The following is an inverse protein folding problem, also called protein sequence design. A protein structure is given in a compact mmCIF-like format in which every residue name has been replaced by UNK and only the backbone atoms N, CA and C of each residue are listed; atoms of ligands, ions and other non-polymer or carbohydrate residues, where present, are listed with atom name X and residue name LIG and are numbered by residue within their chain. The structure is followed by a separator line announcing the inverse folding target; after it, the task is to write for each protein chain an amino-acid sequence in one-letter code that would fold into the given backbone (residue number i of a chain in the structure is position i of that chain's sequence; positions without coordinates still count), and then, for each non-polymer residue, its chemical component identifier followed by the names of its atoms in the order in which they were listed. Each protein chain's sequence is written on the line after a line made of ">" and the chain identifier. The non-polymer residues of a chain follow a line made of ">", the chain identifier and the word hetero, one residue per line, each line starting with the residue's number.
data_IF_003426137650
#
_entry.id   IF_003426137650
#
_cell.length_a   1.000
_cell.length_b   1.000
_cell.length_c   1.000
_cell.angle_alpha   90.00
_cell.angle_beta   90.00
_cell.angle_gamma   90.00
#
_symmetry.space_group_name_H-M   'P 1'
#
loop_
_entity.id
_entity.type
_entity.pdbx_description
1 polymer ?
#
# COMPACT_ATOMS: atom_id res chain seq x y z
N UNK A 1 -14.87 52.69 -60.37
CA UNK A 1 -16.07 52.75 -60.45
C UNK A 1 -16.89 51.67 -61.65
N UNK A 2 -18.00 51.43 -61.23
CA UNK A 2 -18.57 50.41 -62.08
C UNK A 2 -18.59 48.73 -62.02
N UNK A 3 -19.15 47.60 -61.94
CA UNK A 3 -19.64 46.58 -62.41
C UNK A 3 -19.82 45.95 -63.36
N UNK A 4 -19.59 44.55 -63.86
CA UNK A 4 -20.02 43.55 -64.74
C UNK A 4 -19.03 42.27 -64.83
N UNK A 5 -19.28 41.50 -65.40
CA UNK A 5 -20.63 40.15 -65.58
C UNK A 5 -20.51 38.83 -65.48
N UNK A 6 -21.09 37.91 -65.13
CA UNK A 6 -20.59 36.40 -65.34
C UNK A 6 -20.76 35.70 -66.23
N UNK A 7 -19.52 34.77 -66.79
CA UNK A 7 -19.50 33.24 -67.07
C UNK A 7 -20.09 33.25 -68.54
N UNK A 8 -19.88 31.83 -68.93
CA UNK A 8 -19.71 30.43 -68.51
C UNK A 8 -18.41 29.86 -69.08
N UNK A 9 -19.24 28.39 -68.76
CA UNK A 9 -18.43 26.93 -69.09
C UNK A 9 -17.42 27.22 -70.40
N UNK A 10 -16.57 26.09 -70.96
CA UNK A 10 -16.71 24.91 -70.28
C UNK A 10 -15.20 23.68 -71.17
N UNK A 11 -14.73 22.59 -70.02
CA UNK A 11 -14.16 21.39 -70.20
C UNK A 11 -13.25 21.06 -71.43
N UNK A 12 -11.89 20.42 -71.49
CA UNK A 12 -11.75 19.08 -70.80
C UNK A 12 -10.53 19.59 -70.50
N UNK A 13 -9.32 18.39 -70.22
CA UNK A 13 -9.51 16.79 -70.26
C UNK A 13 -7.95 16.35 -69.63
N UNK A 14 -8.23 15.25 -68.94
CA UNK A 14 -7.01 14.18 -68.48
C UNK A 14 -6.18 14.68 -67.91
N UNK A 15 -5.11 13.87 -66.67
CA UNK A 15 -4.53 12.95 -66.92
C UNK A 15 -4.55 12.16 -65.12
N UNK A 16 -4.43 10.61 -65.09
CA UNK A 16 -4.44 9.59 -64.63
C UNK A 16 -3.77 10.12 -63.20
N UNK A 17 -4.48 9.34 -61.97
CA UNK A 17 -3.80 9.21 -60.52
C UNK A 17 -4.40 8.64 -59.28
N UNK A 18 -4.88 7.47 -59.35
CA UNK A 18 -5.94 7.17 -58.30
C UNK A 18 -4.47 5.40 -57.13
N UNK A 19 -4.41 6.31 -56.08
CA UNK A 19 -3.95 5.27 -55.49
C UNK A 19 -4.65 4.63 -54.44
N UNK A 20 -5.26 3.55 -54.24
CA UNK A 20 -6.03 3.11 -53.62
C UNK A 20 -5.58 2.50 -51.68
N UNK A 21 -5.00 3.08 -50.94
CA UNK A 21 -4.76 3.55 -49.95
C UNK A 21 -5.83 2.50 -48.97
N UNK A 22 -5.65 1.29 -48.70
CA UNK A 22 -6.22 0.08 -48.18
C UNK A 22 -5.80 0.55 -47.04
N UNK A 23 -7.02 -0.18 -46.15
CA UNK A 23 -7.21 0.26 -44.12
C UNK A 23 -6.00 0.08 -43.34
N UNK A 24 -5.17 1.37 -43.06
CA UNK A 24 -4.08 1.42 -42.10
C UNK A 24 -4.87 1.33 -40.96
N UNK A 25 -6.33 0.81 -40.05
CA UNK A 25 -6.56 -0.16 -38.78
C UNK A 25 -6.48 -1.40 -38.94
N UNK A 26 -5.33 -1.96 -38.39
CA UNK A 26 -5.76 -2.78 -36.87
C UNK A 26 -5.48 -2.57 -35.56
N UNK A 27 -3.79 -2.10 -35.59
CA UNK A 27 -3.35 -2.12 -34.76
C UNK A 27 -3.51 -1.90 -33.50
N UNK A 28 -3.85 -0.60 -33.21
CA UNK A 28 -4.32 0.67 -32.35
C UNK A 28 -5.73 -0.19 -31.48
N UNK A 29 -6.39 -0.55 -32.46
CA UNK A 29 -7.37 -1.37 -31.92
C UNK A 29 -7.33 -2.84 -31.28
N UNK A 30 -6.49 -3.95 -31.70
CA UNK A 30 -6.01 -5.01 -31.22
C UNK A 30 -5.29 -4.93 -29.63
N UNK A 31 -4.26 -3.36 -29.78
CA UNK A 31 -3.46 -3.67 -28.21
C UNK A 31 -4.75 -2.57 -27.39
N UNK A 32 -5.83 -2.21 -28.32
CA UNK A 32 -6.65 -2.05 -26.85
C UNK A 32 -7.45 -2.89 -26.21
N UNK A 33 -7.88 -3.83 -27.64
CA UNK A 33 -8.72 -5.06 -26.90
C UNK A 33 -7.66 -5.92 -26.04
N UNK A 34 -6.76 -6.26 -26.37
CA UNK A 34 -5.43 -7.08 -25.38
C UNK A 34 -5.71 -6.11 -24.33
N UNK A 35 -5.55 -5.22 -23.95
CA UNK A 35 -5.44 -4.65 -23.08
C UNK A 35 -6.60 -4.81 -22.16
N UNK A 36 -8.11 -4.24 -22.83
CA UNK A 36 -9.27 -4.92 -22.08
C UNK A 36 -9.30 -6.03 -21.40
N UNK A 37 -8.94 -6.98 -22.33
CA UNK A 37 -9.10 -8.68 -22.04
C UNK A 37 -7.61 -8.69 -20.72
N UNK A 38 -6.93 -8.03 -20.90
CA UNK A 38 -5.77 -7.79 -20.00
C UNK A 38 -6.73 -7.42 -18.15
N UNK A 39 -6.72 -6.57 -18.17
CA UNK A 39 -7.63 -6.11 -16.82
C UNK A 39 -9.04 -6.61 -16.65
N UNK A 40 -9.89 -7.13 -17.56
CA UNK A 40 -11.01 -8.39 -17.42
C UNK A 40 -10.50 -9.05 -17.25
N UNK A 41 -9.49 -10.06 -17.13
CA UNK A 41 -8.63 -11.14 -16.57
C UNK A 41 -7.91 -11.24 -15.13
N UNK A 42 -7.46 -9.98 -14.82
CA UNK A 42 -6.89 -9.38 -13.70
C UNK A 42 -7.95 -8.81 -13.01
N UNK A 43 -9.18 -8.92 -12.90
CA UNK A 43 -10.36 -8.28 -12.18
C UNK A 43 -11.13 -9.57 -11.54
N UNK A 44 -10.96 -11.00 -12.42
CA UNK A 44 -11.63 -11.95 -12.42
C UNK A 44 -10.48 -12.79 -11.22
N UNK A 45 -9.59 -12.25 -11.36
CA UNK A 45 -8.39 -12.91 -10.63
C UNK A 45 -8.56 -12.43 -9.27
N UNK A 46 -8.54 -10.93 -8.93
CA UNK A 46 -8.85 -10.43 -7.52
C UNK A 46 -10.72 -11.22 -7.17
N UNK A 47 -11.34 -11.07 -7.69
CA UNK A 47 -12.82 -11.28 -7.36
C UNK A 47 -12.50 -12.78 -6.88
N UNK A 48 -11.61 -14.22 -7.44
CA UNK A 48 -11.80 -15.05 -7.33
C UNK A 48 -11.05 -15.33 -5.99
N UNK A 49 -10.08 -14.70 -6.11
CA UNK A 49 -9.47 -14.86 -4.44
C UNK A 49 -9.89 -14.26 -3.37
N UNK A 50 -10.51 -13.16 -3.67
CA UNK A 50 -11.59 -12.85 -2.56
C UNK A 50 -12.54 -14.03 -2.15
N UNK A 51 -13.49 -14.91 -3.19
CA UNK A 51 -13.98 -15.90 -3.13
C UNK A 51 -13.81 -17.09 -2.43
N UNK A 52 -12.91 -16.92 -2.63
CA UNK A 52 -11.37 -18.31 -2.15
C UNK A 52 -10.71 -18.19 -1.02
N UNK A 53 -10.96 -17.04 -0.11
CA UNK A 53 -10.53 -16.40 1.47
C UNK A 53 -8.95 -16.33 0.92
N UNK A 54 -8.06 -16.51 0.02
CA UNK A 54 -7.16 -16.25 -1.19
C UNK A 54 -6.48 -14.57 -1.32
N UNK A 55 -7.36 -13.68 -1.06
CA UNK A 55 -6.87 -12.07 -1.38
C UNK A 55 -5.92 -11.83 0.28
N UNK A 56 -5.19 -11.13 -0.01
CA UNK A 56 -3.93 -11.10 0.94
C UNK A 56 -3.36 -9.51 0.92
N UNK A 57 -2.99 -8.54 1.80
CA UNK A 57 -2.62 -7.08 1.95
C UNK A 57 -1.08 -7.19 2.16
N UNK A 58 0.00 -6.72 0.88
CA UNK A 58 0.88 -6.35 1.91
C UNK A 58 1.60 -5.20 1.70
N UNK A 59 1.98 -4.12 2.76
CA UNK A 59 2.27 -2.92 3.22
C UNK A 59 3.80 -2.38 3.26
N UNK A 60 4.20 -1.37 2.38
CA UNK A 60 5.19 -1.32 2.65
C UNK A 60 6.39 -0.46 3.81
N UNK A 61 7.90 -0.79 3.77
CA UNK A 61 8.17 0.03 4.78
C UNK A 61 7.89 1.15 4.44
N UNK A 62 6.98 2.43 5.14
CA UNK A 62 6.33 4.18 5.03
C UNK A 62 7.55 4.77 5.88
N UNK A 63 7.77 4.21 7.53
CA UNK A 63 8.27 5.68 9.00
C UNK A 63 7.00 5.98 9.24
N UNK A 64 6.51 7.19 9.13
CA UNK A 64 6.09 8.08 9.85
C UNK A 64 4.86 8.69 8.87
N UNK A 65 5.36 8.40 7.98
CA UNK A 65 3.66 8.41 6.18
C UNK A 65 3.06 7.64 6.74
N UNK A 66 2.97 6.87 7.68
CA UNK A 66 2.00 5.85 8.42
C UNK A 66 0.40 6.21 8.11
N UNK A 67 -0.37 7.53 8.33
CA UNK A 67 -1.41 7.94 8.57
C UNK A 67 -2.19 7.37 7.04
N UNK A 68 -1.14 7.45 6.08
CA UNK A 68 -1.58 6.66 4.43
C UNK A 68 -2.33 5.36 4.80
N UNK A 69 -1.51 4.42 5.54
CA UNK A 69 -1.73 3.14 5.75
C UNK A 69 -3.52 2.90 6.84
N UNK A 70 -3.07 3.77 7.75
CA UNK A 70 -4.74 4.03 7.84
C UNK A 70 -5.76 4.28 7.46
N UNK A 71 -5.89 4.97 6.52
CA UNK A 71 -6.80 5.27 5.29
C UNK A 71 -7.18 3.85 4.62
N UNK A 72 -6.35 3.79 4.15
CA UNK A 72 -6.08 2.21 3.37
C UNK A 72 -6.47 0.90 4.26
N UNK A 73 -6.36 0.87 4.90
CA UNK A 73 -7.17 -0.09 5.95
C UNK A 73 -9.14 -0.21 6.24
N UNK A 74 -8.82 1.37 6.92
CA UNK A 74 -10.15 1.84 7.03
C UNK A 74 -11.35 2.24 5.34
N UNK A 75 -10.84 2.26 4.56
CA UNK A 75 -11.42 2.54 3.43
C UNK A 75 -11.56 1.12 3.02
N UNK A 76 -10.70 0.23 2.70
CA UNK A 76 -10.84 -1.46 2.31
C UNK A 76 -11.74 -2.11 3.64
N UNK A 77 -12.10 -1.63 4.82
CA UNK A 77 -12.91 -2.60 5.55
C UNK A 77 -13.98 -2.35 5.52
N UNK A 78 -14.19 -0.80 5.35
CA UNK A 78 -15.53 -0.50 4.96
C UNK A 78 -16.63 -0.88 3.73
N UNK A 79 -15.52 -0.84 2.87
CA UNK A 79 -16.08 -1.76 1.32
C UNK A 79 -16.07 -3.63 1.71
N UNK A 80 -15.95 -3.59 2.57
CA UNK A 80 -15.90 -5.69 3.31
C UNK A 80 -14.66 -6.50 2.56
N UNK A 81 -13.83 -5.70 1.73
CA UNK A 81 -12.84 -6.33 1.11
C UNK A 81 -11.61 -6.59 1.82
N UNK A 82 -11.81 -5.98 3.26
CA UNK A 82 -10.68 -6.59 4.17
C UNK A 82 -11.55 -7.04 5.21
N UNK A 83 -11.47 -8.37 6.51
CA UNK A 83 -12.00 -8.92 7.38
C UNK A 83 -11.11 -9.55 8.05
N UNK A 84 -11.46 -9.35 9.17
CA UNK A 84 -10.89 -10.31 10.00
C UNK A 84 -9.79 -11.35 9.93
N UNK A 85 -10.05 -12.31 9.08
CA UNK A 85 -9.54 -13.14 7.52
C UNK A 85 -9.05 -13.08 6.85
N UNK A 86 -8.73 -11.89 6.33
CA UNK A 86 -7.74 -11.30 5.05
C UNK A 86 -6.37 -11.02 5.64
N UNK A 87 -5.43 -12.06 5.94
CA UNK A 87 -4.10 -11.98 6.26
C UNK A 87 -3.37 -10.90 5.62
N UNK A 88 -2.96 -9.87 6.47
CA UNK A 88 -2.07 -8.55 5.92
C UNK A 88 -0.34 -9.25 6.46
N UNK A 89 0.73 -8.32 5.68
CA UNK A 89 1.63 -8.60 5.58
C UNK A 89 2.35 -7.65 5.67
N UNK A 90 3.47 -6.87 6.59
CA UNK A 90 4.21 -5.48 6.19
C UNK A 90 5.80 -5.76 6.92
N UNK A 91 6.19 -4.06 6.68
CA UNK A 91 7.29 -4.15 6.64
C UNK A 91 7.42 -3.08 7.72
N UNK A 92 7.94 -2.67 9.04
CA UNK A 92 8.46 -1.58 9.34
C UNK A 92 6.85 -0.42 9.96
N UNK A 93 6.68 0.51 9.39
CA UNK A 93 5.53 0.96 9.19
C UNK A 93 4.41 0.05 9.00
N UNK A 94 4.43 -0.48 7.91
CA UNK A 94 3.23 -2.11 7.27
C UNK A 94 3.13 -2.80 7.97
N UNK A 95 3.81 -3.19 9.17
CA UNK A 95 3.81 -4.29 10.24
C UNK A 95 3.16 -3.63 11.36
N UNK A 96 3.45 -2.26 11.49
CA UNK A 96 2.51 -1.46 12.59
C UNK A 96 1.10 -1.45 12.36
N UNK A 97 0.76 -1.45 11.16
CA UNK A 97 -1.22 -1.06 10.48
C UNK A 97 -1.43 -2.47 10.56
N UNK A 98 -1.03 -3.50 10.22
CA UNK A 98 -1.03 -4.98 10.35
C UNK A 98 -1.42 -5.37 11.12
N UNK A 99 -0.50 -5.00 12.19
CA UNK A 99 -0.75 -5.34 13.74
C UNK A 99 -2.15 -4.80 14.50
N UNK A 100 -1.78 -3.30 14.32
CA UNK A 100 -3.15 -2.47 15.12
C UNK A 100 -4.47 -3.02 14.37
N UNK A 101 -4.98 -3.28 13.03
CA UNK A 101 -5.80 -4.23 12.20
C UNK A 101 -6.58 -5.70 12.97
N UNK A 102 -5.42 -6.23 13.20
CA UNK A 102 -5.84 -7.79 13.67
C UNK A 102 -6.04 -7.50 15.32
N UNK A 103 -5.46 -6.53 16.11
CA UNK A 103 -5.78 -6.39 17.45
C UNK A 103 -7.07 -6.14 17.36
N UNK A 104 -7.54 -5.69 16.87
CA UNK A 104 -9.07 -5.11 16.86
C UNK A 104 -9.28 -3.57 17.03
N UNK A 105 -7.85 -2.56 16.68
CA UNK A 105 -8.73 -1.14 17.26
C UNK A 105 -8.50 -0.23 16.16
N UNK A 106 -9.26 0.55 16.59
CA UNK A 106 -10.26 1.55 15.64
C UNK A 106 -9.50 2.26 14.54
N UNK A 107 -9.93 2.94 13.68
CA UNK A 107 -8.83 3.57 12.78
C UNK A 107 -8.53 5.14 13.20
N UNK A 108 -9.44 5.67 14.17
CA UNK A 108 -9.36 7.04 14.97
C UNK A 108 -8.87 6.68 16.22
N UNK A 109 -8.68 5.66 16.66
CA UNK A 109 -7.69 5.30 17.60
C UNK A 109 -6.74 5.18 17.20
N UNK A 110 -6.11 4.33 16.33
CA UNK A 110 -4.58 4.56 15.91
C UNK A 110 -4.50 5.76 15.21
N UNK A 111 -5.33 6.97 14.84
CA UNK A 111 -4.85 8.09 13.93
C UNK A 111 -4.55 8.93 15.29
N UNK A 112 -5.13 8.71 16.12
CA UNK A 112 -5.00 10.16 17.66
C UNK A 112 -3.76 9.40 18.00
N UNK A 113 -3.50 8.30 18.34
CA UNK A 113 -1.94 7.85 18.62
C UNK A 113 -0.84 7.75 18.09
N UNK A 114 -0.97 7.69 16.58
CA UNK A 114 0.19 8.34 15.52
C UNK A 114 0.27 9.98 15.61
N UNK A 115 -0.78 11.01 15.62
CA UNK A 115 -0.81 11.98 15.81
C UNK A 115 0.34 12.62 16.97
N UNK A 116 -0.27 12.18 18.30
CA UNK A 116 0.56 12.29 19.65
C UNK A 116 2.07 11.88 19.38
N UNK A 117 2.20 10.39 18.90
CA UNK A 117 3.81 9.79 18.66
C UNK A 117 4.35 11.35 17.93
N UNK A 118 3.88 11.82 16.93
CA UNK A 118 3.93 12.53 15.66
C UNK A 118 4.22 13.84 16.04
N UNK A 119 4.08 14.43 17.22
CA UNK A 119 4.05 15.89 18.04
C UNK A 119 5.24 15.75 18.90
N UNK A 120 5.63 14.94 20.06
CA UNK A 120 6.84 14.34 20.58
C UNK A 120 7.78 14.09 19.55
N UNK A 121 7.64 13.01 18.56
CA UNK A 121 8.52 13.36 17.06
C UNK A 121 8.77 14.66 16.37
N UNK A 122 7.71 16.00 16.61
CA UNK A 122 8.34 17.06 15.88
C UNK A 122 8.92 18.07 17.17
N UNK A 123 8.71 17.90 17.87
CA UNK A 123 9.11 18.91 19.15
C UNK A 123 10.56 18.32 19.50
N UNK A 124 10.75 17.15 19.86
CA UNK A 124 12.01 16.32 20.33
C UNK A 124 12.83 15.63 19.37
N UNK A 125 12.30 15.57 18.11
CA UNK A 125 12.64 14.87 17.21
C UNK A 125 12.69 13.49 17.11
N UNK A 126 13.31 12.47 16.17
CA UNK A 126 13.26 11.01 16.16
C UNK A 126 14.48 9.86 16.12
N UNK A 127 15.94 10.74 15.71
CA UNK A 127 17.08 9.86 15.70
C UNK A 127 17.33 9.54 17.20
N UNK A 128 17.52 8.07 17.23
CA UNK A 128 18.18 7.63 18.43
C UNK A 128 16.77 7.59 19.63
N UNK A 129 15.90 7.60 19.37
CA UNK A 129 14.27 7.82 20.34
C UNK A 129 13.08 7.14 19.62
N UNK A 130 13.33 7.36 18.48
CA UNK A 130 11.98 6.82 18.02
C UNK A 130 11.53 4.84 18.37
N UNK A 131 12.45 4.54 18.79
CA UNK A 131 12.50 3.13 19.33
C UNK A 131 11.52 3.17 20.42
N UNK A 132 12.58 3.89 21.62
CA UNK A 132 11.81 3.81 22.64
C UNK A 132 10.19 4.86 22.99
N UNK A 133 10.24 5.74 22.37
CA UNK A 133 8.70 6.46 22.05
C UNK A 133 7.78 5.38 21.65
N UNK A 134 7.66 4.45 20.63
CA UNK A 134 7.16 3.26 20.06
C UNK A 134 7.25 2.36 20.84
N UNK A 135 7.88 1.77 21.52
CA UNK A 135 7.88 0.67 22.38
C UNK A 135 6.60 1.12 23.53
N UNK A 136 6.84 2.15 23.89
CA UNK A 136 5.17 2.96 24.97
C UNK A 136 4.40 2.86 24.25
N UNK A 137 4.27 3.69 23.23
CA UNK A 137 2.94 3.78 22.34
C UNK A 137 2.54 2.20 22.27
N UNK A 138 3.00 1.20 21.79
CA UNK A 138 2.26 -0.03 21.51
C UNK A 138 2.36 -1.05 22.79
N UNK A 139 2.88 -0.58 24.01
CA UNK A 139 2.75 -0.85 25.64
C UNK A 139 1.58 -0.56 25.86
N UNK A 140 0.80 0.56 25.22
CA UNK A 140 -0.20 1.45 25.92
C UNK A 140 -1.16 1.25 25.03
N UNK A 141 -1.40 1.07 23.68
CA UNK A 141 -2.45 0.83 22.47
C UNK A 141 -2.61 -0.46 22.45
N UNK A 142 -2.05 -1.08 22.22
CA UNK A 142 -2.16 -2.62 22.10
C UNK A 142 -2.73 -3.66 23.27
N UNK A 143 -3.83 -4.41 23.03
CA UNK A 143 -4.58 -4.89 24.03
C UNK A 143 -4.07 -6.28 24.42
N UNK A 144 -4.37 -6.80 25.81
CA UNK A 144 -3.40 -8.36 26.49
C UNK A 144 -3.09 -9.57 25.21
N UNK A 145 -4.33 -9.85 24.83
CA UNK A 145 -4.34 -10.81 23.69
C UNK A 145 -4.19 -10.01 22.20
N UNK A 146 -3.83 -9.24 22.18
CA UNK A 146 -2.91 -8.96 20.82
C UNK A 146 -2.20 -10.11 19.81
N UNK A 147 -1.56 -10.67 20.69
CA UNK A 147 -1.12 -11.71 20.16
C UNK A 147 -1.30 -12.99 20.06
N UNK A 148 -2.72 -13.29 20.28
CA UNK A 148 -3.57 -14.07 20.00
C UNK A 148 -4.43 -13.68 18.60
N UNK A 149 -4.81 -12.79 18.38
CA UNK A 149 -5.37 -11.82 17.41
C UNK A 149 -4.65 -11.94 15.90
N UNK A 150 -3.49 -11.56 16.67
CA UNK A 150 -2.47 -10.90 15.31
C UNK A 150 -2.07 -12.88 14.83
N UNK A 151 -2.09 -13.72 15.27
CA UNK A 151 -1.40 -15.41 15.46
C UNK A 151 -2.09 -15.63 13.46
N UNK A 152 -1.63 -15.81 12.82
CA UNK A 152 -1.53 -16.70 11.57
C UNK A 152 -2.14 -15.99 10.58
N UNK A 153 -2.51 -14.31 11.00
CA UNK A 153 -3.25 -13.53 10.32
C UNK A 153 -1.88 -11.96 9.77
N UNK A 154 -1.49 -11.67 10.77
CA UNK A 154 -0.43 -10.53 10.74
C UNK A 154 1.20 -11.13 10.26
N UNK A 155 1.70 -10.92 9.53
CA UNK A 155 2.84 -11.23 9.28
C UNK A 155 3.76 -9.87 8.72
N UNK A 156 4.60 -10.08 10.13
CA UNK A 156 5.95 -9.08 10.43
C UNK A 156 6.87 -9.51 9.61
N UNK A 157 7.82 -8.91 8.44
CA UNK A 157 9.03 -8.65 8.11
C UNK A 157 9.46 -8.14 8.97
N UNK A 158 11.06 -9.12 8.69
CA UNK A 158 12.27 -8.78 10.02
C UNK A 158 13.24 -8.87 8.72
N UNK A 159 14.82 -8.23 9.10
CA UNK A 159 15.75 -9.03 8.12
C UNK A 159 16.48 -9.43 9.28
N UNK A 160 17.05 -10.89 9.44
CA UNK A 160 18.26 -11.54 10.07
C UNK A 160 19.64 -11.29 9.78
N UNK A 161 20.44 -10.52 10.63
CA UNK A 161 21.74 -9.55 9.99
C UNK A 161 22.94 -11.24 9.92
N UNK A 162 22.74 -11.74 10.92
CA UNK A 162 23.99 -12.85 10.64
C UNK A 162 23.29 -14.51 10.53
N UNK A 163 23.81 -15.60 9.93
CA UNK A 163 25.48 -15.37 9.48
C UNK A 163 25.41 -14.74 7.64
N UNK A 164 24.22 -13.82 7.46
CA UNK A 164 24.17 -13.28 6.36
C UNK A 164 23.13 -12.52 6.26
N UNK A 165 22.22 -11.52 5.51
CA UNK A 165 21.46 -10.33 5.76
C UNK A 165 20.49 -11.45 4.78
N UNK A 166 19.48 -11.82 5.79
CA UNK A 166 18.01 -12.59 5.24
C UNK A 166 16.89 -12.11 5.91
N UNK A 167 15.67 -11.63 4.62
CA UNK A 167 14.37 -11.69 5.01
C UNK A 167 13.69 -12.77 5.84
N UNK A 168 13.35 -12.36 6.64
CA UNK A 168 12.31 -13.31 7.90
C UNK A 168 10.55 -13.00 7.82
N UNK A 169 10.11 -13.99 7.82
CA UNK A 169 8.12 -13.63 7.67
C UNK A 169 8.32 -14.15 9.15
N UNK A 170 7.17 -13.56 9.73
CA UNK A 170 6.81 -13.76 11.58
C UNK A 170 5.23 -13.55 11.39
N UNK A 171 4.76 -14.95 11.59
CA UNK A 171 2.99 -14.92 11.96
C UNK A 171 2.93 -15.39 13.31
N UNK A 172 3.67 -16.08 13.84
CA UNK A 172 3.47 -16.63 15.12
C UNK A 172 4.16 -15.85 16.50
N UNK A 173 3.22 -15.51 17.13
CA UNK A 173 3.66 -14.65 18.71
C UNK A 173 3.62 -15.34 19.85
N UNK A 174 4.80 -15.37 20.64
CA UNK A 174 4.10 -16.58 22.33
C UNK A 174 4.08 -15.57 22.51
N UNK A 175 3.68 -14.49 22.81
CA UNK A 175 3.01 -13.25 23.88
C UNK A 175 2.95 -11.95 23.46
N UNK A 176 2.34 -11.23 23.65
CA UNK A 176 2.10 -9.72 23.82
C UNK A 176 3.33 -8.98 23.59
N UNK A 177 4.20 -9.55 24.52
CA UNK A 177 5.68 -8.77 24.22
C UNK A 177 6.34 -9.32 23.29
N UNK A 178 6.32 -10.38 23.21
CA UNK A 178 7.25 -11.11 21.78
C UNK A 178 6.70 -10.06 20.41
N UNK A 179 5.07 -10.22 20.32
CA UNK A 179 4.75 -9.07 19.54
C UNK A 179 5.12 -7.84 19.23
N UNK A 180 5.20 -7.23 20.37
CA UNK A 180 5.61 -6.07 20.35
C UNK A 180 7.27 -5.89 20.42
N UNK A 181 8.02 -6.80 20.55
CA UNK A 181 9.51 -7.01 20.20
C UNK A 181 9.43 -7.23 18.38
N UNK A 182 8.53 -8.15 17.82
CA UNK A 182 8.84 -8.38 16.33
C UNK A 182 8.72 -7.02 16.00
N UNK A 183 7.95 -6.17 16.38
CA UNK A 183 7.21 -4.87 15.76
C UNK A 183 8.18 -4.11 15.63
N UNK A 184 9.01 -3.57 16.91
CA UNK A 184 10.18 -2.87 17.05
C UNK A 184 11.32 -3.36 16.14
N UNK A 185 11.49 -4.55 16.21
CA UNK A 185 12.73 -5.11 15.00
C UNK A 185 12.53 -4.72 13.87
N UNK A 186 10.95 -5.09 13.45
CA UNK A 186 10.39 -4.56 11.72
C UNK A 186 10.55 -3.10 11.93
N UNK A 187 10.77 -2.66 12.58
CA UNK A 187 11.11 -1.34 12.45
C UNK A 187 12.26 -0.90 13.03
N UNK A 188 13.24 -1.55 13.16
CA UNK A 188 14.71 -1.11 13.71
C UNK A 188 15.36 -0.53 12.86
N UNK A 189 15.41 0.66 12.02
CA UNK A 189 16.21 0.79 10.90
C UNK A 189 17.83 1.19 11.70
N UNK A 190 18.58 0.41 11.09
CA UNK A 190 19.98 0.18 11.68
C UNK A 190 20.94 1.75 12.24
N UNK A 191 21.39 2.32 13.20
CA UNK A 191 21.87 3.53 13.97
C UNK A 191 20.83 4.68 13.72
N UNK A 192 19.71 4.48 13.39
CA UNK A 192 18.45 5.84 13.30
C UNK A 192 17.40 5.57 14.34
N UNK A 193 16.86 4.34 14.40
CA UNK A 193 15.93 4.30 15.22
C UNK A 193 15.84 3.85 17.33
N UNK A 194 16.77 3.24 17.30
CA UNK A 194 17.38 3.51 18.69
C UNK A 194 19.23 3.50 19.06
N UNK A 195 19.30 4.42 18.34
CA UNK A 195 21.24 4.29 18.28
C UNK A 195 22.11 2.98 17.56
N UNK A 196 21.55 1.92 17.52
CA UNK A 196 22.19 0.88 17.41
C UNK A 196 21.87 0.41 16.10
N UNK A 197 22.72 -0.59 16.21
CA UNK A 197 22.98 -1.58 14.63
C UNK A 197 21.50 -2.00 14.16
N UNK A 198 20.87 -2.33 15.60
CA UNK A 198 19.57 -3.52 15.35
C UNK A 198 19.35 -3.64 16.55
N UNK A 199 18.41 -4.74 16.77
CA UNK A 199 17.96 -5.00 18.05
C UNK A 199 18.22 -6.38 18.56
N UNK A 200 18.08 -7.19 19.36
CA UNK A 200 18.23 -8.69 19.67
C UNK A 200 17.13 -9.08 19.98
N UNK A 201 16.49 -9.75 19.10
CA UNK A 201 14.96 -10.83 18.67
C UNK A 201 15.00 -12.42 18.44
N UNK A 202 14.41 -12.48 19.46
CA UNK A 202 14.45 -14.57 19.65
C UNK A 202 16.18 -15.12 19.59
N UNK A 203 17.08 -14.12 20.29
CA UNK A 203 18.15 -15.00 20.05
C UNK A 203 19.08 -14.73 19.06
N UNK A 204 19.02 -13.86 18.38
CA UNK A 204 19.96 -13.19 17.33
C UNK A 204 19.72 -11.80 16.57
N UNK A 205 20.70 -10.82 16.23
CA UNK A 205 20.28 -10.17 15.78
C UNK A 205 19.65 -9.82 14.46
N UNK A 206 18.63 -8.62 14.64
CA UNK A 206 17.74 -8.22 13.62
C UNK A 206 17.35 -6.75 13.19
N UNK A 207 17.22 -6.42 12.15
CA UNK A 207 16.64 -5.14 11.77
C UNK A 207 15.33 -5.05 10.52
N UNK A 208 15.18 -3.65 10.54
CA UNK A 208 14.36 -3.54 9.54
C UNK A 208 13.93 -4.37 8.82
N UNK A 209 12.37 -5.04 8.34
CA UNK A 209 12.28 -5.79 7.12
C UNK A 209 12.18 -5.09 5.68
N UNK A 210 11.89 -3.97 6.27
CA UNK A 210 12.35 -3.09 4.74
C UNK A 210 13.73 -3.27 3.74
N UNK A 211 14.55 -3.79 4.13
CA UNK A 211 15.72 -3.64 3.90
C UNK A 211 15.53 -4.73 3.16
N UNK A 212 15.18 -6.07 2.89
CA UNK A 212 14.55 -7.44 2.13
C UNK A 212 13.97 -7.50 1.79
N UNK A 213 12.57 -7.12 2.84
CA UNK A 213 11.46 -7.25 1.83
C UNK A 213 9.98 -6.08 1.90
N UNK A 214 10.61 -5.15 1.52
CA UNK A 214 10.50 -3.42 1.04
C UNK A 214 8.79 -3.42 1.29
N UNK A 215 8.54 -4.64 0.28
CA UNK A 215 6.99 -5.15 0.70
C UNK A 215 6.58 -6.61 0.49
N UNK A 216 6.62 -7.23 1.52
CA UNK A 216 5.82 -8.62 1.95
C UNK A 216 4.93 -8.95 1.15
N UNK A 217 5.25 -10.71 1.27
CA UNK A 217 3.53 -11.07 0.81
C UNK A 217 3.35 -12.29 1.52
N UNK A 218 2.22 -13.02 1.28
CA UNK A 218 1.72 -13.95 2.33
C UNK A 218 1.63 -15.10 1.31
N UNK A 219 2.54 -16.28 1.63
CA UNK A 219 2.93 -17.36 1.51
C UNK A 219 1.57 -18.00 0.71
N UNK A 220 1.09 -18.74 -0.55
CA UNK A 220 0.16 -19.10 -0.87
C UNK A 220 -1.16 -18.48 -0.79
N UNK A 221 -1.48 -17.01 -0.94
CA UNK A 221 -2.31 -16.20 -0.95
C UNK A 221 -1.88 -15.02 -2.44
N UNK A 222 -2.74 -14.56 -3.57
CA UNK A 222 -2.90 -13.56 -4.12
C UNK A 222 -2.50 -11.99 -3.06
N UNK A 223 -1.35 -11.73 -2.91
CA UNK A 223 -1.01 -10.31 -2.31
C UNK A 223 -0.98 -9.44 -3.09
N UNK A 224 -2.16 -8.61 -2.89
CA UNK A 224 -1.94 -7.14 -3.49
C UNK A 224 -1.22 -5.87 -2.48
N UNK A 225 0.31 -5.04 -3.16
CA UNK A 225 1.03 -4.56 -2.90
C UNK A 225 0.28 -3.33 -2.55
N UNK A 226 0.80 -2.40 -1.21
CA UNK A 226 0.08 -1.28 -0.92
C UNK A 226 1.41 -0.22 -0.59
N UNK A 227 1.52 0.84 -0.69
CA UNK A 227 2.85 1.69 -0.23
C UNK A 227 2.27 2.95 -0.05
N UNK A 228 2.87 3.66 0.29
CA UNK A 228 2.98 5.16 0.79
C UNK A 228 4.12 5.74 -0.09
N UNK A 229 4.50 5.57 -1.26
CA UNK A 229 5.54 5.82 -2.22
C UNK A 229 4.51 5.79 -3.25
N UNK A 230 4.56 6.75 -4.08
CA UNK A 230 4.22 6.37 -5.72
C UNK A 230 4.78 5.65 -6.55
N UNK A 231 3.91 4.54 -7.06
CA UNK A 231 4.43 3.57 -7.98
C UNK A 231 5.46 3.83 -9.02
N UNK A 232 5.51 4.65 -9.75
CA UNK A 232 6.02 5.07 -11.16
C UNK A 232 7.35 5.58 -9.93
N UNK A 233 7.96 5.45 -9.02
CA UNK A 233 9.00 5.61 -7.86
C UNK A 233 9.29 4.68 -7.79
N UNK A 234 9.09 3.54 -7.55
CA UNK A 234 9.02 2.06 -7.27
C UNK A 234 9.47 1.44 -8.48
N UNK A 235 10.13 0.20 -8.57
CA UNK A 235 10.86 -1.06 -9.42
C UNK A 235 9.86 -1.37 -9.96
N UNK A 236 9.46 -1.13 -11.42
CA UNK A 236 8.02 -1.63 -12.44
C UNK A 236 8.32 -3.19 -11.98
N UNK A 237 9.09 -3.77 -12.06
CA UNK A 237 8.77 -5.48 -11.34
C UNK A 237 7.69 -5.70 -10.20
N UNK A 238 8.01 -4.98 -9.73
CA UNK A 238 7.17 -4.82 -8.42
C UNK A 238 5.36 -4.46 -8.49
N UNK A 239 4.50 -5.41 -9.07
CA UNK A 239 3.28 -5.43 -9.03
C UNK A 239 2.32 -4.79 -7.79
N UNK A 240 2.49 -2.96 -8.11
CA UNK A 240 1.65 -2.42 -7.01
C UNK A 240 -0.09 -2.02 -7.02
N UNK A 241 -0.66 -2.37 -6.01
CA UNK A 241 -2.02 -2.40 -6.20
C UNK A 241 -2.31 -0.82 -5.83
N UNK A 242 -1.71 -0.66 -4.69
CA UNK A 242 -2.35 0.84 -4.16
C UNK A 242 -1.09 1.51 -3.62
N UNK A 243 -0.94 3.01 -4.50
CA UNK A 243 -0.17 3.96 -3.99
C UNK A 243 -0.57 5.20 -4.50
N UNK A 244 -0.03 6.17 -3.79
CA UNK A 244 -0.09 7.87 -3.89
C UNK A 244 -0.15 8.59 -5.52
N UNK A 245 -0.55 9.26 -5.85
CA UNK A 245 -0.74 10.20 -7.09
C UNK A 245 1.04 10.75 -6.81
N UNK A 246 1.80 10.81 -7.53
CA UNK A 246 3.12 11.52 -7.87
C UNK A 246 2.79 13.62 -7.83
N UNK A 247 2.14 13.32 -6.46
CA UNK A 247 2.36 15.07 -5.91
C UNK A 247 3.01 15.52 -5.36
N UNK A 248 3.95 15.07 -4.56
CA UNK A 248 5.16 15.21 -3.84
C UNK A 248 6.49 14.62 -4.49
N UNK A 249 7.71 15.44 -4.46
CA UNK A 249 9.07 14.81 -4.53
C UNK A 249 9.19 13.71 -3.53
N UNK A 250 9.91 12.83 -4.56
CA UNK A 250 10.74 11.58 -3.61
C UNK A 250 11.32 11.99 -2.18
N UNK A 251 12.22 13.24 -1.98
CA UNK A 251 13.08 13.40 -0.95
C UNK A 251 12.37 13.75 0.09
N UNK A 252 11.16 15.04 0.04
CA UNK A 252 9.80 15.31 0.51
C UNK A 252 9.80 14.06 1.23
N UNK A 253 8.56 13.14 1.20
CA UNK A 253 8.33 11.86 1.32
C UNK A 253 9.46 11.09 1.94
N UNK A 254 10.69 10.95 1.49
CA UNK A 254 11.50 10.08 2.42
C UNK A 254 12.13 10.92 3.67
N UNK A 255 11.86 12.32 3.62
CA UNK A 255 12.52 13.31 4.98
C UNK A 255 11.12 13.22 5.82
N UNK A 256 9.61 13.09 4.96
CA UNK A 256 8.44 12.79 6.27
C UNK A 256 8.76 11.42 6.37
N UNK A 257 9.24 10.42 6.40
CA UNK A 257 9.12 8.88 6.54
C UNK A 257 10.20 8.77 8.13
N UNK A 258 11.10 9.94 7.74
CA UNK A 258 12.25 10.04 8.89
C UNK A 258 11.68 11.09 9.84
N UNK A 259 10.84 12.12 9.47
CA UNK A 259 10.42 13.05 10.29
C UNK A 259 9.23 13.36 10.21
N UNK A 260 8.26 13.52 11.29
CA UNK A 260 6.77 13.86 10.76
C UNK A 260 6.49 15.02 10.00
N UNK A 261 5.70 15.09 9.51
CA UNK A 261 4.99 16.40 8.66
C UNK A 261 3.94 17.18 10.05
N UNK A 262 3.41 18.47 9.49
CA UNK A 262 2.45 18.42 10.11
C UNK A 262 1.21 18.35 10.30
N UNK A 263 0.53 18.58 11.00
CA UNK A 263 -0.91 17.21 10.93
C UNK A 263 -1.36 17.90 10.46
N UNK A 264 -1.90 18.49 9.78
CA UNK A 264 -2.95 18.75 8.29
C UNK A 264 -2.18 18.15 6.80
N UNK A 265 -1.04 17.79 6.84
CA UNK A 265 -0.57 16.95 6.00
C UNK A 265 -0.09 15.46 6.16
N UNK A 266 -0.25 15.52 7.18
CA UNK A 266 -0.56 13.66 8.39
C UNK A 266 -1.83 13.25 7.73
N UNK A 267 -2.96 13.92 7.93
CA UNK A 267 -4.78 14.02 7.94
C UNK A 267 -4.63 13.75 5.98
N UNK A 268 -4.13 14.86 5.30
CA UNK A 268 -3.88 14.87 4.20
C UNK A 268 -3.45 13.13 3.73
N UNK A 269 -2.51 12.81 4.23
CA UNK A 269 -1.91 11.63 3.70
C UNK A 269 -2.63 10.14 4.07
N UNK A 270 -3.45 10.35 5.13
CA UNK A 270 -5.35 9.44 5.56
C UNK A 270 -6.19 9.84 4.33
N UNK A 271 -6.73 10.86 4.25
CA UNK A 271 -7.45 11.23 3.11
C UNK A 271 -7.54 10.64 1.91
N UNK A 272 -5.44 10.67 1.77
CA UNK A 272 -5.52 10.31 -0.04
C UNK A 272 -5.57 8.80 -0.07
N UNK A 273 -5.02 7.91 1.28
CA UNK A 273 -4.86 6.57 1.41
C UNK A 273 -6.05 6.17 1.13
N UNK A 274 -7.43 6.24 2.14
CA UNK A 274 -8.64 5.93 1.17
C UNK A 274 -9.22 6.22 0.06
N UNK A 275 -8.75 7.18 -0.42
CA UNK A 275 -9.41 7.64 -1.84
C UNK A 275 -8.73 6.59 -2.60
N UNK A 276 -7.44 6.14 -2.64
CA UNK A 276 -6.55 5.47 -3.71
C UNK A 276 -7.23 3.99 -3.33
N UNK A 277 -7.33 3.54 -2.76
CA UNK A 277 -8.18 2.49 -1.92
C UNK A 277 -9.44 1.76 -2.27
N UNK A 278 -10.70 3.10 -2.53
CA UNK A 278 -11.65 3.11 -2.92
C UNK A 278 -11.41 2.94 -4.73
N UNK A 279 -10.55 3.56 -5.30
CA UNK A 279 -10.38 3.96 -6.81
C UNK A 279 -10.02 2.45 -7.24
N UNK A 280 -9.00 1.88 -6.15
CA UNK A 280 -8.47 0.45 -6.50
C UNK A 280 -9.49 -0.38 -6.40
N UNK A 281 -10.47 -0.15 -5.42
CA UNK A 281 -11.50 -1.19 -5.43
C UNK A 281 -12.88 -1.53 -6.48
N UNK A 282 -12.82 -0.24 -7.03
CA UNK A 282 -13.64 -0.18 -8.05
C UNK A 282 -13.00 -0.08 -9.06
N UNK A 283 -11.61 -0.12 -9.68
CA UNK A 283 -10.50 -0.15 -11.06
C UNK A 283 -10.39 -2.16 -10.66
N UNK A 284 -10.12 -2.71 -9.44
CA UNK A 284 -10.43 -4.36 -9.52
C UNK A 284 -11.48 -5.55 -10.11
N UNK A 285 -12.31 -4.48 -9.57
CA UNK A 285 -13.80 -5.58 -9.49
C UNK A 285 -13.82 -6.34 -8.31
N UNK A 286 -13.09 -6.04 -7.28
CA UNK A 286 -12.97 -7.13 -6.11
C UNK A 286 -14.81 -6.67 -5.35
N UNK A 287 -15.48 -5.74 -5.27
CA UNK A 287 -16.20 -5.48 -5.03
C UNK A 287 -18.10 -6.24 -5.53
N UNK A 288 -17.38 -6.65 -6.64
CA UNK A 288 -18.94 -8.03 -7.41
C UNK A 288 -17.99 -9.07 -6.78
N UNK A 289 -17.37 -9.29 -5.88
CA UNK A 289 -16.85 -10.45 -4.93
C UNK A 289 -17.15 -10.42 -3.66
N UNK A 290 -17.17 -9.14 -2.51
CA UNK A 290 -17.40 -8.76 -1.53
C UNK A 290 -19.05 -9.75 -0.73
N UNK A 291 -18.92 -10.28 -0.07
CA UNK A 291 -20.46 -11.18 0.09
C UNK A 291 -21.58 -9.60 0.75
N UNK A 292 -22.70 -9.63 -0.25
CA UNK A 292 -23.52 -9.19 0.57
C UNK A 292 -24.21 -9.45 2.22
N UNK A 293 -24.02 -8.34 3.27
CA UNK A 293 -24.28 -8.75 4.14
C UNK A 293 -25.63 -8.78 4.32
N UNK A 294 -26.10 -10.16 4.36
CA UNK A 294 -27.34 -9.87 4.78
C UNK A 294 -28.02 -9.79 6.27
N UNK A 295 -28.63 -8.82 6.76
CA UNK A 295 -28.90 -7.81 8.09
C UNK A 295 -29.59 -9.31 8.22
N UNK A 296 -28.90 -9.76 9.70
CA UNK A 296 -29.20 -10.68 10.46
C UNK A 296 -30.55 -9.52 11.61
N UNK A 297 -31.40 -9.30 11.04
CA UNK A 297 -32.69 -8.80 12.04
C UNK A 297 -32.83 -10.10 12.83
N UNK A 298 -32.47 -10.05 13.97
CA UNK A 298 -33.11 -10.78 15.25
C UNK A 298 -33.78 -9.89 16.61
#
# INVERSE_FOLDING_TARGET
>A
MSMNALLPRTLTSQVCGRVQLQCLRPLRIQAATLNAQGEELKCSIIADALKKNKLAFGFSAGGLLFPYYIGVIDQLEELGVLTDRTPLAGASAGSLIAACYHSGLSTETVTEACLVLADDCRVNGTRGRLGDVLSTFLHDLLPDDAHERCRDKTFVAVTKAWPRPQGLIISEFESRNDLIESLLTSCHIPWWFAGSLGRNFRGSLHYDGGLTSFIPSVQGCLTQKVTCFPAGRLNKAVNIAISPPEQFDLNQLLAWAFRPADEPTMLGFLEQGRKDAAAWAEDSGVLEAVPVQQEQKA
#
